data_IF_144435532128
#
_entry.id   IF_144435532128
#
_cell.length_a   1.000
_cell.length_b   1.000
_cell.length_c   1.000
_cell.angle_alpha   90.00
_cell.angle_beta   90.00
_cell.angle_gamma   90.00
#
_symmetry.space_group_name_H-M   'P 1'
#
loop_
_entity.id
_entity.type
_entity.pdbx_description
1 polymer ?
#
# COMPACT_ATOMS: atom_id res chain seq x y z
N UNK A 1 -33.28 -65.00 39.76
CA UNK A 1 -33.84 -63.51 40.16
C UNK A 1 -32.67 -62.84 40.29
N UNK A 2 -31.48 -63.02 41.36
CA UNK A 2 -30.55 -61.97 41.01
C UNK A 2 -29.79 -61.70 39.64
N UNK A 3 -29.50 -62.24 38.46
CA UNK A 3 -29.40 -62.51 37.20
C UNK A 3 -30.47 -61.36 36.57
N UNK A 4 -31.50 -61.42 36.45
CA UNK A 4 -32.68 -60.75 36.24
C UNK A 4 -32.46 -59.05 36.79
N UNK A 5 -32.53 -58.79 38.06
CA UNK A 5 -32.02 -57.68 38.59
C UNK A 5 -30.64 -57.35 38.55
N UNK A 6 -29.64 -57.53 38.01
CA UNK A 6 -28.95 -57.24 37.47
C UNK A 6 -28.67 -56.71 35.95
N UNK A 7 -29.57 -57.59 34.92
CA UNK A 7 -29.58 -57.08 33.85
C UNK A 7 -30.49 -55.84 33.59
N UNK A 8 -31.77 -55.95 34.39
CA UNK A 8 -32.34 -54.63 34.62
C UNK A 8 -31.50 -53.25 34.64
N UNK A 9 -30.61 -53.37 36.48
CA UNK A 9 -29.92 -52.27 36.70
C UNK A 9 -28.97 -52.08 35.45
N UNK A 10 -28.38 -52.94 34.52
CA UNK A 10 -27.66 -52.88 33.12
C UNK A 10 -28.08 -51.72 32.49
N UNK A 11 -29.13 -52.41 31.89
CA UNK A 11 -30.16 -51.80 31.08
C UNK A 11 -30.90 -50.33 30.90
N UNK A 12 -31.08 -50.00 32.17
CA UNK A 12 -31.57 -48.93 32.65
C UNK A 12 -30.73 -48.02 32.75
N UNK A 13 -28.89 -48.54 33.31
CA UNK A 13 -27.90 -47.36 34.00
C UNK A 13 -27.17 -46.69 32.53
N UNK A 14 -27.23 -48.08 31.25
CA UNK A 14 -26.53 -47.43 30.01
C UNK A 14 -27.03 -46.38 29.58
N UNK A 15 -28.15 -45.72 29.51
CA UNK A 15 -28.80 -44.59 28.88
C UNK A 15 -27.98 -43.32 29.89
N UNK A 16 -27.90 -43.87 31.32
CA UNK A 16 -26.94 -42.28 32.12
C UNK A 16 -26.20 -42.05 31.69
N UNK A 17 -25.01 -43.11 31.19
CA UNK A 17 -23.47 -43.02 31.45
C UNK A 17 -23.11 -42.34 29.69
N UNK A 18 -24.16 -42.40 28.62
CA UNK A 18 -24.43 -41.77 27.29
C UNK A 18 -24.52 -40.15 27.50
N UNK A 19 -25.05 -39.58 27.83
CA UNK A 19 -25.61 -38.14 28.30
C UNK A 19 -24.84 -37.73 28.67
N UNK A 20 -23.67 -37.89 29.67
CA UNK A 20 -22.29 -37.54 30.65
C UNK A 20 -21.06 -37.30 29.22
N UNK A 21 -21.00 -38.22 28.37
CA UNK A 21 -19.89 -38.34 27.48
C UNK A 21 -20.14 -37.09 26.32
N UNK A 22 -21.40 -37.17 26.02
CA UNK A 22 -21.58 -36.03 24.77
C UNK A 22 -21.04 -34.57 25.07
N UNK A 23 -20.16 -34.12 24.57
CA UNK A 23 -19.74 -33.44 24.37
C UNK A 23 -20.38 -31.57 24.09
N UNK A 24 -20.89 -30.82 24.82
CA UNK A 24 -21.54 -30.08 24.32
C UNK A 24 -20.79 -29.41 22.65
N UNK A 25 -22.08 -29.49 21.57
CA UNK A 25 -21.61 -29.10 20.46
C UNK A 25 -21.65 -28.22 20.19
N UNK A 26 -20.69 -27.29 20.44
CA UNK A 26 -19.99 -25.70 20.40
C UNK A 26 -20.64 -25.22 18.63
N UNK A 27 -22.10 -24.29 18.81
CA UNK A 27 -22.74 -23.70 17.64
C UNK A 27 -21.79 -22.43 17.44
N UNK A 28 -20.56 -22.38 16.56
CA UNK A 28 -19.71 -21.22 16.14
C UNK A 28 -20.51 -21.24 15.15
N UNK A 29 -20.62 -19.78 14.97
CA UNK A 29 -21.24 -19.01 13.93
C UNK A 29 -20.34 -18.97 12.87
N UNK A 30 -20.47 -19.74 11.90
CA UNK A 30 -19.91 -19.68 10.66
C UNK A 30 -19.72 -18.31 10.54
N UNK A 31 -18.23 -18.02 9.97
CA UNK A 31 -18.09 -16.52 9.30
C UNK A 31 -19.00 -16.39 7.91
N UNK A 32 -19.95 -15.21 8.31
CA UNK A 32 -20.66 -15.26 6.90
C UNK A 32 -21.92 -16.11 6.87
N UNK A 33 -22.42 -16.27 8.10
CA UNK A 33 -23.43 -16.82 8.33
C UNK A 33 -25.17 -15.65 7.95
N UNK A 34 -26.18 -16.22 7.77
CA UNK A 34 -27.03 -14.56 7.41
C UNK A 34 -27.38 -14.14 9.14
N UNK A 35 -27.04 -12.78 8.77
CA UNK A 35 -27.27 -11.88 9.94
C UNK A 35 -25.91 -11.85 10.72
N UNK A 36 -24.88 -12.00 10.31
CA UNK A 36 -23.61 -11.64 10.47
C UNK A 36 -23.20 -10.28 10.57
N UNK A 37 -22.68 -9.19 11.23
CA UNK A 37 -22.27 -8.30 10.19
C UNK A 37 -21.06 -8.12 9.53
N UNK A 38 -21.18 -8.02 8.11
CA UNK A 38 -19.93 -7.45 7.96
C UNK A 38 -19.17 -6.93 8.55
N UNK A 39 -17.80 -6.99 8.54
CA UNK A 39 -17.13 -5.96 8.46
C UNK A 39 -16.89 -4.72 7.60
N UNK A 40 -17.51 -3.24 7.97
CA UNK A 40 -17.54 -1.97 7.51
C UNK A 40 -16.19 -2.00 6.64
N UNK A 41 -15.93 -1.26 5.12
CA UNK A 41 -15.04 -1.58 4.66
C UNK A 41 -14.19 -0.39 5.33
N UNK A 42 -12.60 -0.07 5.45
CA UNK A 42 -11.68 0.78 5.87
C UNK A 42 -11.76 1.95 5.25
N UNK A 43 -11.45 3.15 5.95
CA UNK A 43 -11.63 4.45 4.93
C UNK A 43 -10.82 4.49 3.65
N UNK A 44 -11.46 4.70 2.46
CA UNK A 44 -10.72 4.94 1.26
C UNK A 44 -9.89 6.28 1.43
N UNK A 45 -8.30 5.70 1.31
CA UNK A 45 -7.46 7.00 1.36
C UNK A 45 -7.02 7.25 -0.35
N UNK A 46 -7.60 8.37 -1.13
CA UNK A 46 -7.26 9.06 -2.05
C UNK A 46 -5.89 9.19 -1.80
N UNK A 47 -5.54 8.18 -2.89
CA UNK A 47 -3.54 8.86 -3.08
C UNK A 47 -3.53 10.35 -3.05
N UNK A 48 -2.30 11.21 -2.97
CA UNK A 48 -2.18 12.39 -3.05
C UNK A 48 -2.03 12.80 -4.74
N UNK A 49 -2.73 13.92 -4.67
CA UNK A 49 -2.21 13.80 -7.00
C UNK A 49 -1.34 14.50 -6.85
N UNK A 50 -0.28 13.51 -7.90
CA UNK A 50 1.00 14.35 -8.20
C UNK A 50 1.07 15.91 -8.52
N UNK A 51 2.12 16.41 -8.53
CA UNK A 51 2.09 18.18 -8.14
C UNK A 51 2.00 18.22 -9.95
N UNK A 52 1.33 19.69 -10.07
CA UNK A 52 0.82 20.24 -11.60
C UNK A 52 2.55 20.24 -11.84
N UNK A 53 2.78 19.89 -13.30
CA UNK A 53 3.57 19.96 -14.05
C UNK A 53 4.03 21.46 -14.11
N UNK A 54 5.49 22.33 -13.81
CA UNK A 54 5.73 23.72 -13.69
C UNK A 54 5.35 24.46 -14.99
N UNK A 55 4.92 24.36 -16.11
CA UNK A 55 4.38 24.72 -17.16
C UNK A 55 2.95 24.88 -17.70
N UNK A 56 2.49 24.07 -16.76
CA UNK A 56 1.00 23.37 -16.49
C UNK A 56 0.68 22.66 -17.96
N UNK A 57 1.64 22.33 -18.90
CA UNK A 57 1.69 21.59 -19.93
C UNK A 57 1.54 19.92 -19.49
N UNK A 58 1.41 19.33 -20.47
CA UNK A 58 0.94 17.60 -20.45
C UNK A 58 2.58 17.22 -20.66
N UNK A 59 3.18 16.75 -20.03
CA UNK A 59 4.70 15.93 -20.57
C UNK A 59 5.52 16.79 -19.59
N UNK A 60 5.45 18.16 -19.51
CA UNK A 60 6.13 19.24 -18.87
C UNK A 60 6.52 18.48 -17.41
N UNK A 61 8.06 19.00 -17.28
CA UNK A 61 8.83 18.55 -15.90
C UNK A 61 7.69 18.89 -14.37
N UNK A 62 7.64 18.05 -13.52
CA UNK A 62 7.45 18.68 -12.01
C UNK A 62 8.06 19.68 -11.53
N UNK A 63 9.28 20.19 -12.14
CA UNK A 63 10.24 21.23 -11.21
C UNK A 63 10.33 21.71 -11.86
N UNK A 64 10.53 23.48 -11.84
CA UNK A 64 11.27 24.39 -12.80
C UNK A 64 12.71 24.05 -12.78
N UNK A 65 13.52 24.55 -13.87
CA UNK A 65 14.85 24.23 -14.01
C UNK A 65 15.33 24.82 -12.85
N UNK A 66 16.41 24.17 -13.15
CA UNK A 66 17.73 25.03 -11.94
C UNK A 66 18.30 25.37 -12.47
N UNK A 67 19.28 26.43 -11.66
CA UNK A 67 19.93 27.53 -12.16
C UNK A 67 21.29 26.54 -12.27
N UNK A 68 21.94 26.61 -13.75
CA UNK A 68 23.40 26.03 -13.84
C UNK A 68 24.26 27.47 -13.78
N UNK A 69 26.00 27.16 -13.38
CA UNK A 69 26.50 27.52 -13.39
C UNK A 69 27.30 28.07 -15.26
N UNK A 70 27.18 29.35 -15.45
CA UNK A 70 27.48 29.15 -16.74
C UNK A 70 29.46 28.82 -16.66
N UNK A 71 29.48 28.26 -18.15
CA UNK A 71 30.90 28.11 -18.43
C UNK A 71 32.06 28.91 -18.30
N UNK A 72 33.17 29.08 -17.95
CA UNK A 72 33.85 30.08 -17.70
C UNK A 72 34.51 30.55 -18.63
N UNK A 73 34.46 32.19 -18.32
CA UNK A 73 34.74 33.30 -19.51
C UNK A 73 36.09 33.35 -20.32
N UNK A 74 37.06 33.09 -19.04
CA UNK A 74 38.27 32.59 -19.57
C UNK A 74 38.52 32.03 -20.46
N UNK A 75 38.25 30.68 -20.90
CA UNK A 75 38.46 29.88 -21.88
C UNK A 75 38.39 29.87 -23.60
N UNK A 76 39.41 30.08 -24.18
CA UNK A 76 39.44 30.55 -25.14
C UNK A 76 38.19 29.48 -25.77
N UNK A 77 37.19 29.62 -26.95
CA UNK A 77 36.24 28.76 -27.46
C UNK A 77 37.19 27.98 -28.21
N UNK A 78 37.27 26.00 -28.12
CA UNK A 78 38.34 26.05 -29.63
C UNK A 78 37.31 26.33 -30.72
N UNK A 79 38.38 27.10 -31.28
CA UNK A 79 38.20 27.20 -32.95
C UNK A 79 38.20 28.80 -32.77
N UNK A 80 37.63 29.42 -32.06
CA UNK A 80 37.33 30.81 -32.24
C UNK A 80 38.67 31.70 -31.65
N UNK A 81 39.58 32.14 -32.84
CA UNK A 81 40.91 33.25 -32.44
C UNK A 81 40.50 34.16 -32.27
N UNK A 82 40.75 35.44 -30.98
CA UNK A 82 40.27 36.67 -31.28
C UNK A 82 40.73 37.54 -32.49
N UNK A 83 39.57 38.12 -32.59
CA UNK A 83 40.19 39.08 -34.27
C UNK A 83 40.97 40.18 -33.30
N UNK A 84 41.95 40.67 -33.80
CA UNK A 84 42.85 41.55 -33.59
C UNK A 84 41.79 42.96 -33.93
N UNK A 85 42.26 43.79 -32.91
CA UNK A 85 41.74 45.44 -32.30
C UNK A 85 41.37 46.30 -33.53
N UNK A 86 40.37 46.54 -34.17
CA UNK A 86 40.98 47.50 -34.97
C UNK A 86 41.53 49.07 -34.55
N UNK A 87 42.37 49.42 -35.73
CA UNK A 87 43.19 50.48 -35.64
C UNK A 87 42.38 52.09 -35.28
N UNK A 88 42.75 52.92 -34.18
CA UNK A 88 42.38 54.13 -34.40
C UNK A 88 42.24 55.12 -35.32
N UNK A 89 41.03 55.51 -35.48
CA UNK A 89 41.56 56.85 -36.64
C UNK A 89 42.08 57.70 -36.26
N UNK A 90 43.25 58.43 -36.57
CA UNK A 90 43.96 59.52 -35.91
C UNK A 90 43.55 60.53 -36.76
N UNK A 91 42.63 61.25 -36.40
CA UNK A 91 42.19 62.66 -37.43
C UNK A 91 43.20 63.19 -37.14
N UNK A 92 43.57 64.53 -38.04
CA UNK A 92 44.62 65.32 -38.29
C UNK A 92 44.55 66.43 -37.22
#
# INVERSE_FOLDING_TARGET
MVHAILTVLLLVGLPLAEAASTPPRLTTPVPGAPGTPTPTPYPQVTPSTPPKAYDSQPGAPLLPPMPVPGPPKDQPLPGLRPEPPKPAVQDD
#
